data_IF_536559122523
#
_entry.id   IF_536559122523
#
_cell.length_a   1.000
_cell.length_b   1.000
_cell.length_c   1.000
_cell.angle_alpha   90.00
_cell.angle_beta   90.00
_cell.angle_gamma   90.00
#
_symmetry.space_group_name_H-M   'P 1'
#
loop_
_entity.id
_entity.type
_entity.pdbx_description
1 polymer ?
#
# COMPACT_ATOMS: atom_id res chain seq x y z
N UNK A 1 3.14 3.92 36.26
CA UNK A 1 2.35 2.78 35.22
C UNK A 1 2.62 3.54 33.49
N UNK A 2 2.82 2.58 33.06
CA UNK A 2 2.60 2.91 31.64
C UNK A 2 1.28 3.63 30.90
N UNK A 3 1.27 4.77 30.96
CA UNK A 3 0.00 4.72 29.80
C UNK A 3 -0.06 4.22 29.21
N UNK A 4 -0.95 3.09 29.10
CA UNK A 4 -1.25 2.29 28.16
C UNK A 4 -2.39 3.26 27.14
N UNK A 5 -2.12 4.21 26.47
CA UNK A 5 -2.72 5.18 26.04
C UNK A 5 -3.21 4.41 24.53
N UNK A 6 -4.49 4.54 24.54
CA UNK A 6 -5.44 3.86 23.60
C UNK A 6 -5.30 4.62 22.21
N UNK A 7 -4.52 3.28 21.31
CA UNK A 7 -3.80 3.13 20.11
C UNK A 7 -5.49 3.95 19.41
N UNK A 8 -5.20 5.06 18.42
CA UNK A 8 -6.17 5.55 17.50
C UNK A 8 -6.54 4.07 16.67
N UNK A 9 -7.89 3.77 15.97
CA UNK A 9 -8.78 3.08 15.30
C UNK A 9 -7.93 3.21 13.80
N UNK A 10 -7.30 2.12 13.26
CA UNK A 10 -6.67 2.03 11.92
C UNK A 10 -7.40 1.13 10.92
N UNK A 11 -6.79 0.97 10.27
CA UNK A 11 -7.30 0.49 8.90
C UNK A 11 -6.34 -0.48 8.66
N UNK A 12 -6.58 -1.97 8.65
CA UNK A 12 -5.50 -3.24 8.24
C UNK A 12 -5.76 -3.39 6.78
N UNK A 13 -5.06 -3.73 5.92
CA UNK A 13 -4.88 -4.02 4.77
C UNK A 13 -3.66 -5.17 4.41
N UNK A 14 -3.93 -6.15 4.00
CA UNK A 14 -3.38 -6.85 3.37
C UNK A 14 -3.12 -7.48 2.10
N UNK A 15 -2.16 -7.69 1.24
CA UNK A 15 -1.42 -7.97 0.18
C UNK A 15 -0.47 -8.87 -0.13
N UNK A 16 -0.75 -10.26 -1.02
CA UNK A 16 0.46 -10.74 -1.10
C UNK A 16 0.49 -11.07 -2.26
N UNK A 17 1.63 -10.90 -2.82
CA UNK A 17 2.11 -11.02 -4.42
C UNK A 17 2.09 -12.38 -5.33
N UNK A 18 2.19 -13.21 -4.10
CA UNK A 18 1.73 -14.85 -4.42
C UNK A 18 0.22 -14.99 -5.16
N UNK A 19 -0.73 -14.19 -4.73
CA UNK A 19 -2.24 -14.30 -5.50
C UNK A 19 -2.35 -13.50 -6.36
N UNK A 20 -1.64 -12.71 -6.58
CA UNK A 20 -2.02 -11.41 -7.67
C UNK A 20 -1.13 -12.27 -8.98
N UNK A 21 -2.23 -12.10 -10.27
CA UNK A 21 -2.03 -12.75 -11.29
C UNK A 21 -0.48 -12.01 -12.15
N UNK A 22 -0.91 -10.73 -12.15
CA UNK A 22 0.10 -9.85 -12.51
C UNK A 22 0.33 -8.50 -11.41
N UNK A 23 1.55 -7.59 -10.90
CA UNK A 23 1.61 -6.97 -10.23
C UNK A 23 0.87 -5.72 -10.26
N UNK A 24 0.53 -5.22 -11.32
CA UNK A 24 -0.35 -4.10 -11.19
C UNK A 24 -1.92 -4.44 -10.50
N UNK A 25 -2.23 -5.64 -10.48
CA UNK A 25 -3.22 -6.13 -9.55
C UNK A 25 -3.39 -6.05 -8.01
N UNK A 26 -2.27 -5.28 -7.78
CA UNK A 26 -2.06 -5.20 -6.21
C UNK A 26 -2.82 -3.98 -6.44
N UNK A 27 -2.56 -3.02 -6.72
CA UNK A 27 -3.75 -1.60 -6.65
C UNK A 27 -5.69 -2.35 -6.60
N UNK A 28 -6.05 -2.52 -7.28
CA UNK A 28 -7.39 -3.60 -7.52
C UNK A 28 -7.58 -4.00 -6.06
N UNK A 29 -6.84 -5.04 -5.64
CA UNK A 29 -6.85 -5.75 -4.27
C UNK A 29 -6.57 -4.67 -3.05
N UNK A 30 -5.74 -3.81 -3.38
CA UNK A 30 -5.91 -3.01 -2.06
C UNK A 30 -7.07 -1.63 -1.78
N UNK A 31 -7.24 -1.39 -3.15
CA UNK A 31 -8.39 -0.71 -3.36
C UNK A 31 -9.76 -1.19 -2.73
N UNK A 32 -10.12 -2.30 -3.21
CA UNK A 32 -11.45 -3.02 -2.66
C UNK A 32 -11.10 -3.87 -1.27
N UNK A 33 -10.26 -4.09 -0.83
CA UNK A 33 -9.95 -3.84 0.95
C UNK A 33 -10.06 -2.55 1.43
N UNK A 34 -9.53 -1.61 0.85
CA UNK A 34 -9.83 -0.10 1.05
C UNK A 34 -11.56 0.41 1.18
N UNK A 35 -12.34 0.09 0.08
CA UNK A 35 -13.31 0.83 -0.16
C UNK A 35 -14.52 -0.25 -0.32
N UNK A 36 -14.05 -1.63 -0.67
CA UNK A 36 -15.35 -2.36 -1.44
C UNK A 36 -15.60 -2.47 -2.63
N UNK A 37 -15.01 -1.51 -3.77
CA UNK A 37 -14.83 -1.06 -4.91
C UNK A 37 -13.79 -1.81 -5.42
N UNK A 38 -14.41 -2.51 -6.64
CA UNK A 38 -13.64 -3.19 -7.93
C UNK A 38 -13.32 -1.82 -9.17
N UNK A 39 -12.11 -1.59 -9.61
CA UNK A 39 -11.96 -0.85 -10.41
C UNK A 39 -10.55 -1.94 -11.57
N UNK A 40 -10.47 -1.13 -12.99
CA UNK A 40 -9.15 -1.34 -13.44
C UNK A 40 -7.80 -1.38 -13.01
N UNK A 41 -6.97 -1.88 -13.11
CA UNK A 41 -5.64 -1.82 -12.10
C UNK A 41 -5.25 -0.31 -12.17
N UNK A 42 -5.55 0.79 -13.92
CA UNK A 42 -5.37 1.92 -13.97
C UNK A 42 -6.23 2.55 -13.19
N UNK A 43 -7.37 2.83 -13.11
CA UNK A 43 -8.31 3.45 -12.46
C UNK A 43 -8.08 3.47 -10.67
N UNK A 44 -7.63 2.12 -10.22
CA UNK A 44 -7.52 2.08 -8.99
C UNK A 44 -6.58 2.18 -8.46
N UNK A 45 -4.99 2.68 -9.36
CA UNK A 45 -4.34 3.14 -8.80
C UNK A 45 -4.11 4.71 -8.82
N UNK A 46 -5.24 5.31 -10.03
CA UNK A 46 -5.15 6.59 -9.64
C UNK A 46 -6.04 6.87 -8.56
N UNK A 47 -7.36 5.98 -8.12
CA UNK A 47 -8.27 6.45 -7.04
C UNK A 47 -6.78 6.24 -5.84
N UNK A 48 -5.76 5.21 -5.14
CA UNK A 48 -5.15 5.42 -4.35
C UNK A 48 -4.29 6.25 -4.49
N UNK A 49 -3.78 6.83 -5.25
CA UNK A 49 -2.92 7.38 -5.20
C UNK A 49 -3.85 9.20 -5.24
N UNK A 50 -4.64 9.30 -5.46
CA UNK A 50 -5.52 10.41 -4.47
C UNK A 50 -6.13 10.22 -3.38
N UNK A 51 -6.32 9.17 -2.88
CA UNK A 51 -6.05 8.96 -1.62
C UNK A 51 -5.30 8.67 -0.20
N UNK A 52 -4.27 8.77 -0.73
CA UNK A 52 -3.00 9.08 -0.45
C UNK A 52 -1.85 10.52 -0.31
N UNK A 53 -2.46 10.75 -1.20
CA UNK A 53 -1.65 12.62 -1.78
C UNK A 53 -2.52 13.65 -1.20
N UNK A 54 -4.04 13.34 -1.66
CA UNK A 54 -5.18 14.33 -1.09
C UNK A 54 -5.16 14.26 0.34
N UNK A 55 -5.43 15.34 1.43
CA UNK A 55 -5.99 15.55 2.41
C UNK A 55 -7.34 15.10 2.76
N UNK A 56 -8.13 14.22 3.46
CA UNK A 56 -9.35 13.82 3.49
C UNK A 56 -9.65 14.07 5.40
N UNK A 57 -10.51 15.04 5.56
CA UNK A 57 -11.13 14.90 6.69
C UNK A 57 -11.82 13.96 7.36
N UNK A 58 -11.09 13.19 8.52
CA UNK A 58 -11.76 11.80 8.99
C UNK A 58 -10.98 10.90 7.91
N UNK A 59 -9.69 10.88 7.48
CA UNK A 59 -8.85 9.68 7.54
C UNK A 59 -8.74 8.42 8.26
N UNK A 60 -8.81 7.51 8.50
CA UNK A 60 -8.47 6.81 9.88
C UNK A 60 -7.30 6.30 8.78
N UNK A 61 -5.74 6.22 9.63
CA UNK A 61 -4.86 5.56 9.07
C UNK A 61 -4.46 4.34 8.83
N UNK A 62 -3.84 4.27 7.68
CA UNK A 62 -4.12 2.83 6.70
C UNK A 62 -3.07 1.82 7.17
N UNK A 63 -2.40 0.60 7.82
CA UNK A 63 -1.28 0.13 7.91
C UNK A 63 -1.46 -0.95 6.69
N UNK A 64 -1.04 -1.05 6.04
CA UNK A 64 -0.46 -1.74 4.64
C UNK A 64 0.62 -2.75 4.95
N UNK A 65 0.23 -4.11 5.08
CA UNK A 65 1.12 -5.01 4.22
C UNK A 65 0.82 -5.72 3.22
N UNK A 66 2.25 -5.42 2.67
CA UNK A 66 2.51 -6.41 1.63
C UNK A 66 3.38 -7.33 1.54
N UNK A 67 3.17 -8.73 1.46
CA UNK A 67 3.65 -10.09 2.01
C UNK A 67 4.38 -10.28 0.46
N UNK A 68 5.29 -11.47 -0.16
CA UNK A 68 6.14 -11.07 -1.18
C UNK A 68 6.02 -10.16 -2.61
N UNK A 69 6.77 -9.39 -1.59
CA UNK A 69 7.32 -8.22 -2.27
C UNK A 69 7.83 -7.63 -3.85
N UNK A 70 8.89 -8.89 -3.68
CA UNK A 70 9.82 -9.10 -4.77
C UNK A 70 8.92 -9.24 -5.62
N UNK A 71 7.71 -10.05 -5.40
CA UNK A 71 6.91 -10.20 -6.75
C UNK A 71 6.57 -9.33 -7.52
N UNK A 72 6.40 -8.26 -7.17
CA UNK A 72 5.74 -7.16 -7.63
C UNK A 72 6.85 -6.12 -8.27
N UNK A 73 8.24 -7.02 -8.34
CA UNK A 73 8.94 -6.18 -9.26
C UNK A 73 8.77 -6.21 -10.66
N UNK A 74 9.16 -5.20 -11.15
CA UNK A 74 9.11 -4.76 -12.76
C UNK A 74 10.21 -4.16 -13.22
N UNK A 75 10.66 -4.28 -14.39
CA UNK A 75 11.66 -3.65 -15.18
C UNK A 75 11.20 -1.31 -15.27
N UNK A 76 10.04 -1.33 -14.92
CA UNK A 76 8.94 -0.31 -14.80
C UNK A 76 9.10 0.49 -13.79
N UNK A 77 9.07 -0.93 -12.71
CA UNK A 77 9.21 -0.28 -10.70
C UNK A 77 8.02 0.65 -11.14
N UNK A 78 6.66 0.58 -11.63
CA UNK A 78 5.59 1.35 -11.00
C UNK A 78 4.70 0.90 -9.64
N UNK A 79 4.82 -0.16 -10.20
CA UNK A 79 4.13 -0.60 -8.34
C UNK A 79 4.69 -0.32 -7.35
N UNK A 80 5.93 -0.98 -7.26
CA UNK A 80 6.57 -0.81 -5.65
C UNK A 80 7.00 0.77 -5.57
N UNK A 81 7.70 1.71 -6.77
CA UNK A 81 7.81 2.94 -6.82
C UNK A 81 6.57 3.48 -5.75
N UNK A 82 5.08 3.61 -6.17
CA UNK A 82 4.11 4.11 -6.13
C UNK A 82 3.80 3.89 -4.88
N UNK A 83 3.67 2.01 -4.14
CA UNK A 83 3.45 2.09 -2.70
C UNK A 83 4.84 2.82 -1.67
N UNK A 84 6.21 3.08 -2.27
CA UNK A 84 6.96 3.40 -1.13
C UNK A 84 6.83 4.87 -1.06
N UNK A 85 6.54 5.48 -2.34
CA UNK A 85 6.37 6.80 -2.78
C UNK A 85 4.82 7.66 -1.88
N UNK A 86 3.67 6.93 -1.80
CA UNK A 86 2.86 6.87 -0.57
C UNK A 86 2.98 7.35 0.80
N UNK A 87 3.35 6.76 1.38
CA UNK A 87 3.67 6.90 2.85
C UNK A 87 4.77 8.01 3.02
N UNK A 88 5.72 8.65 1.92
CA UNK A 88 6.40 9.83 1.97
C UNK A 88 5.67 10.96 1.81
N UNK A 89 4.77 11.14 1.42
CA UNK A 89 3.97 12.21 0.78
C UNK A 89 2.72 12.83 2.51
N UNK A 90 3.37 14.15 2.99
CA UNK A 90 3.41 15.05 3.93
C UNK A 90 2.37 14.65 4.65
N UNK A 91 0.58 14.48 4.03
CA UNK A 91 -0.58 14.17 4.40
C UNK A 91 -1.24 12.63 4.30
N UNK A 92 -0.26 11.65 3.87
CA UNK A 92 -0.53 10.03 3.96
C UNK A 92 -0.38 9.78 5.20
N UNK A 93 -1.53 9.33 5.74
CA UNK A 93 -1.77 8.25 6.74
C UNK A 93 -1.56 7.29 6.70
N UNK A 94 -0.57 6.51 6.32
CA UNK A 94 -0.01 5.53 5.43
C UNK A 94 1.41 4.77 6.25
N UNK A 95 1.15 3.50 6.80
CA UNK A 95 2.30 2.60 6.88
C UNK A 95 2.40 1.48 6.19
N UNK A 96 3.51 1.67 5.59
CA UNK A 96 3.63 0.04 4.46
C UNK A 96 4.78 -0.41 5.23
N UNK A 97 4.08 -1.88 5.52
CA UNK A 97 4.96 -3.59 6.05
C UNK A 97 5.18 -3.94 4.88
N UNK A 98 6.63 -3.86 4.40
CA UNK A 98 6.72 -4.66 3.04
C UNK A 98 7.78 -6.10 3.48
N UNK A 99 7.40 -7.45 3.19
CA UNK A 99 8.10 -8.42 3.76
C UNK A 99 8.22 -8.54 2.42
N UNK A 100 9.79 -9.54 2.04
CA UNK A 100 10.37 -9.77 0.67
C UNK A 100 11.36 -11.06 0.95
N UNK A 101 11.73 -11.94 -0.06
CA UNK A 101 12.94 -13.01 0.78
C UNK A 101 14.07 -12.78 0.25
N UNK A 102 14.17 -11.63 -0.31
CA UNK A 102 15.43 -11.01 -1.15
C UNK A 102 15.86 -9.53 -0.14
N UNK A 103 17.13 -10.03 0.53
CA UNK A 103 17.41 -7.90 1.25
C UNK A 103 17.85 -7.06 0.33
N UNK A 104 18.07 -7.24 -1.18
CA UNK A 104 18.61 -6.34 -2.61
C UNK A 104 17.54 -5.75 -2.96
N UNK A 105 16.66 -5.70 -2.32
CA UNK A 105 15.33 -4.86 -3.14
C UNK A 105 15.47 -3.49 -3.03
N UNK A 106 16.01 -3.05 -1.90
CA UNK A 106 16.49 -1.69 -1.96
C UNK A 106 17.11 -1.27 -2.70
N UNK A 107 18.17 -1.54 -2.59
CA UNK A 107 19.74 -1.38 -3.64
C UNK A 107 19.30 -1.81 -5.54
N UNK A 108 18.54 -2.35 -5.96
CA UNK A 108 18.16 -2.33 -6.96
C UNK A 108 16.94 -1.20 -7.45
N UNK A 109 16.04 -0.69 -6.64
CA UNK A 109 15.49 0.20 -6.65
C UNK A 109 16.38 1.90 -7.48
#
# INVERSE_FOLDING_TARGET
>A
ERDEGSLQDFKFVEVNGMKLTEPRQAYVEILKAMTGREATADHAANILNKMFTVPAPRSSPVVLLVDELDLLWTRKQDVMYNIFDWPTKEKAKLIVLAVANTMDLPERM
#
